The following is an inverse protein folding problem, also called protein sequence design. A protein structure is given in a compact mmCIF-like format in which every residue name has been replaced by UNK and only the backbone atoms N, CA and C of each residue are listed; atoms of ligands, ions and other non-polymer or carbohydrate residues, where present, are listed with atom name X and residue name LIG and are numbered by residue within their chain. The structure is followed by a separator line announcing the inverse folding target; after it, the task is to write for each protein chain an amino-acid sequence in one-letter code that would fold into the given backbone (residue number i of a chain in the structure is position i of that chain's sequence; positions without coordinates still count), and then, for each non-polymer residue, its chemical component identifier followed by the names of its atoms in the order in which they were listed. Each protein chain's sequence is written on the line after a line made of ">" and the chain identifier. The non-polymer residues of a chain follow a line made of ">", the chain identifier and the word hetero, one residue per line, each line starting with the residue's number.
data_IF_298362184891
#
_entry.id   IF_298362184891
#
_cell.length_a   1.000
_cell.length_b   1.000
_cell.length_c   1.000
_cell.angle_alpha   90.00
_cell.angle_beta   90.00
_cell.angle_gamma   90.00
#
_symmetry.space_group_name_H-M   'P 1'
#
loop_
_entity.id
_entity.type
_entity.pdbx_description
1 polymer ?
#
# COMPACT_ATOMS: atom_id res chain seq x y z
N UNK A 1 -0.23 -9.50 1.22
CA UNK A 1 -1.04 -7.72 -0.04
C UNK A 1 -2.04 -7.69 1.73
N UNK A 2 -2.02 -6.50 1.03
CA UNK A 2 -3.37 -5.36 2.18
C UNK A 2 -4.14 -4.32 1.89
N UNK A 3 -4.86 -4.38 1.72
CA UNK A 3 -6.88 -4.06 1.06
C UNK A 3 -7.15 -3.58 2.22
N UNK A 4 -7.71 -2.81 2.09
CA UNK A 4 -9.15 -2.23 2.92
C UNK A 4 -9.37 -0.71 3.39
N UNK A 5 -9.85 -0.02 4.45
CA UNK A 5 -9.82 1.41 4.97
C UNK A 5 -9.65 1.74 6.50
N UNK A 6 -9.31 2.52 6.58
CA UNK A 6 -9.37 3.87 5.81
C UNK A 6 -7.70 4.00 5.91
N UNK A 7 -7.17 4.44 4.08
CA UNK A 7 -5.80 4.66 3.48
C UNK A 7 -5.23 5.53 4.31
N UNK A 8 -5.10 6.65 5.03
CA UNK A 8 -4.50 7.09 5.96
C UNK A 8 -4.13 6.83 7.28
N UNK A 9 -5.09 6.00 8.16
CA UNK A 9 -4.72 5.51 8.92
C UNK A 9 -4.54 3.84 9.16
N UNK A 10 -5.67 2.86 9.14
CA UNK A 10 -5.38 1.22 9.24
C UNK A 10 -4.35 0.84 8.07
N UNK A 11 -4.51 1.12 6.97
CA UNK A 11 -3.98 0.88 5.62
C UNK A 11 -2.57 1.25 5.42
N UNK A 12 -2.27 2.61 5.44
CA UNK A 12 -0.79 2.66 6.06
C UNK A 12 0.05 2.66 7.26
N UNK A 13 -0.90 2.21 8.14
CA UNK A 13 -0.03 2.00 9.59
C UNK A 13 0.22 0.32 9.36
N UNK A 14 -0.64 -0.34 8.62
CA UNK A 14 -0.02 -1.76 8.30
C UNK A 14 0.92 -1.92 7.34
N UNK A 15 0.25 -1.82 6.37
CA UNK A 15 1.92 -1.45 5.23
C UNK A 15 3.15 -1.12 5.90
N UNK A 16 3.29 0.00 6.44
CA UNK A 16 4.89 -0.15 7.35
C UNK A 16 5.21 -0.59 8.38
N UNK A 17 4.16 -0.88 9.01
CA UNK A 17 4.69 -2.13 10.35
C UNK A 17 4.60 -3.30 9.72
N UNK A 18 4.00 -4.07 8.31
CA UNK A 18 4.23 -5.23 8.01
C UNK A 18 5.70 -5.35 7.24
N UNK A 19 6.13 -4.21 6.72
CA UNK A 19 7.69 -4.07 6.35
C UNK A 19 8.87 -4.22 7.53
N UNK A 20 8.47 -2.90 8.62
CA UNK A 20 8.81 -3.40 9.48
C UNK A 20 9.36 -5.09 10.57
N UNK A 21 7.91 -5.30 10.09
CA UNK A 21 8.01 -7.06 10.72
C UNK A 21 8.43 -8.03 9.94
N UNK A 22 9.57 -7.77 8.82
CA UNK A 22 9.94 -8.79 8.12
C UNK A 22 9.38 -9.14 6.63
N UNK A 23 8.08 -8.42 6.13
CA UNK A 23 6.93 -8.86 5.49
C UNK A 23 7.38 -7.99 3.96
N UNK A 24 7.57 -8.62 3.17
CA UNK A 24 7.02 -8.33 1.40
C UNK A 24 5.88 -7.87 1.44
N UNK A 25 5.38 -6.48 0.84
CA UNK A 25 4.16 -6.13 1.00
C UNK A 25 3.44 -6.02 0.08
N UNK A 26 2.42 -6.20 -0.94
CA UNK A 26 1.82 -5.96 -1.95
C UNK A 26 0.49 -5.30 -1.49
N UNK A 27 0.30 -3.70 -1.85
CA UNK A 27 -0.79 -2.75 -1.29
C UNK A 27 -1.79 -2.98 -2.85
N UNK A 28 -2.60 -3.23 -2.56
CA UNK A 28 -3.96 -3.27 -3.57
C UNK A 28 -4.79 -1.97 -3.76
N UNK A 29 -3.62 -0.91 -5.05
CA UNK A 29 -3.94 0.50 -5.10
C UNK A 29 -5.37 0.67 -5.60
N UNK A 30 -6.20 -0.27 -5.59
CA UNK A 30 -7.76 0.24 -6.18
C UNK A 30 -8.86 -0.26 -5.29
N UNK A 31 -8.67 -1.19 -4.66
CA UNK A 31 -8.62 -1.83 -3.02
C UNK A 31 -8.42 -1.39 -1.65
N UNK A 32 -8.06 0.14 -1.57
CA UNK A 32 -8.74 0.52 -0.81
C UNK A 32 -8.96 1.85 -0.71
N UNK A 33 -9.49 2.48 0.60
CA UNK A 33 -9.99 3.52 0.55
C UNK A 33 -10.73 4.17 1.93
N UNK A 34 -11.08 5.51 1.47
CA UNK A 34 -11.02 6.69 3.03
C UNK A 34 -12.38 7.55 2.63
N UNK A 35 -12.83 8.44 3.72
CA UNK A 35 -13.60 9.97 3.56
C UNK A 35 -12.84 10.49 2.97
N UNK A 36 -14.04 11.62 2.48
CA UNK A 36 -13.47 13.58 2.10
C UNK A 36 -13.16 13.73 3.84
N UNK A 37 -12.16 14.88 3.46
CA UNK A 37 -12.05 15.50 5.03
C UNK A 37 -12.00 17.06 4.68
N UNK A 38 -12.03 17.83 5.37
CA UNK A 38 -12.25 19.11 5.26
C UNK A 38 -10.97 20.05 4.07
N UNK A 39 -9.91 18.90 4.49
CA UNK A 39 -8.51 19.05 3.38
C UNK A 39 -8.30 18.48 2.21
N UNK A 40 -8.67 17.21 2.40
CA UNK A 40 -8.30 16.34 1.40
C UNK A 40 -9.51 15.79 1.30
N UNK A 41 -10.00 15.63 -0.15
CA UNK A 41 -10.60 14.65 -1.28
C UNK A 41 -10.04 13.04 -0.55
N UNK A 42 -11.35 12.60 -0.95
CA UNK A 42 -11.01 11.09 -0.76
C UNK A 42 -10.00 10.32 -2.01
N UNK A 43 -10.11 10.87 -2.65
CA UNK A 43 -9.04 10.32 -4.23
C UNK A 43 -7.75 10.80 -3.66
N UNK A 44 -7.49 12.38 -3.42
CA UNK A 44 -6.26 12.80 -3.16
C UNK A 44 -5.56 11.99 -2.06
N UNK A 45 -6.12 11.41 -0.76
CA UNK A 45 -5.35 10.75 0.25
C UNK A 45 -5.15 9.43 -0.68
N UNK A 46 -5.92 8.97 -0.75
CA UNK A 46 -5.97 7.80 -2.06
C UNK A 46 -4.58 7.84 -2.56
N UNK A 47 -4.74 8.71 -3.69
CA UNK A 47 -3.48 8.80 -5.02
C UNK A 47 -2.57 9.11 -3.86
N UNK A 48 -2.69 10.44 -3.21
CA UNK A 48 -1.10 9.79 -2.00
C UNK A 48 -0.54 8.91 -1.63
N UNK A 49 -1.40 8.24 -0.23
CA UNK A 49 -0.75 7.13 -0.29
C UNK A 49 -0.15 5.95 -0.85
N UNK A 50 -1.12 5.67 -2.06
CA UNK A 50 -0.48 4.93 -3.40
C UNK A 50 0.90 4.94 -3.94
N UNK A 51 1.13 6.30 -4.30
CA UNK A 51 2.53 7.26 -4.58
C UNK A 51 3.41 7.12 -3.41
N UNK A 52 2.89 7.47 -2.03
CA UNK A 52 4.13 7.32 -1.08
C UNK A 52 4.19 5.78 -0.13
N UNK A 53 3.75 4.96 -0.34
CA UNK A 53 3.91 3.36 0.08
C UNK A 53 4.29 2.85 -1.31
N UNK A 54 4.46 3.18 -2.89
CA UNK A 54 4.59 2.57 -3.96
C UNK A 54 6.37 2.03 -3.59
N UNK A 55 6.99 1.28 -3.31
CA UNK A 55 8.49 1.12 -3.38
C UNK A 55 8.48 1.47 -1.54
N UNK A 56 8.11 1.81 -0.68
CA UNK A 56 8.27 2.24 0.70
C UNK A 56 8.70 0.86 0.96
N UNK A 57 10.19 0.82 1.47
CA UNK A 57 11.24 -0.26 2.26
C UNK A 57 12.00 -0.08 3.22
N UNK A 58 12.18 -1.02 4.06
CA UNK A 58 12.41 -1.41 5.59
C UNK A 58 13.85 -2.35 5.14
N UNK A 59 15.02 -1.76 4.11
CA UNK A 59 15.94 -2.30 4.03
C UNK A 59 15.50 -3.61 2.69
N UNK A 60 15.48 -4.74 3.41
CA UNK A 60 15.46 -6.02 2.89
C UNK A 60 13.85 -6.09 2.56
N UNK A 61 12.86 -5.43 3.23
CA UNK A 61 11.39 -5.82 3.34
C UNK A 61 10.99 -4.40 2.49
N UNK A 62 10.07 -4.39 1.22
CA UNK A 62 9.47 -3.13 0.73
C UNK A 62 7.81 -3.30 0.20
N UNK A 63 7.12 -2.34 -0.03
CA UNK A 63 5.92 -2.81 -0.58
C UNK A 63 5.98 -2.06 -2.12
N UNK A 64 4.90 -2.92 -3.04
CA UNK A 64 4.63 -2.88 -3.99
C UNK A 64 3.37 -2.33 -3.53
N UNK A 65 2.42 -1.07 -4.87
CA UNK A 65 1.39 -1.07 -5.02
C UNK A 65 0.53 -1.66 -6.63
N UNK A 66 -0.08 -2.25 -6.51
CA UNK A 66 -0.21 -3.61 -7.80
C UNK A 66 -2.06 -3.17 -7.88
N UNK A 67 -2.23 -3.10 -9.16
CA UNK A 67 -3.96 -3.31 -9.04
C UNK A 67 -4.57 -4.72 -9.26
N UNK A 68 -6.06 -4.38 -8.82
CA UNK A 68 -6.83 -5.57 -8.55
C UNK A 68 -7.18 -6.22 -9.41
N UNK A 69 -6.37 -6.07 -10.93
CA UNK A 69 -6.60 -6.74 -12.14
C UNK A 69 -5.51 -7.65 -12.46
N UNK A 70 -4.89 -7.62 -11.74
CA UNK A 70 -3.38 -7.93 -11.92
C UNK A 70 -3.21 -9.32 -11.01
N UNK A 71 -2.11 -10.49 -10.93
CA UNK A 71 -1.74 -11.68 -10.88
C UNK A 71 -1.31 -11.13 -9.29
N UNK A 72 -2.05 -10.45 -8.48
CA UNK A 72 -1.85 -10.09 -6.57
C UNK A 72 -1.69 -11.75 -5.94
N UNK A 73 -1.93 -12.70 -6.01
CA UNK A 73 -0.99 -13.83 -5.61
C UNK A 73 0.00 -14.71 -5.92
N UNK A 74 0.17 -14.14 -6.54
CA UNK A 74 2.26 -14.13 -7.65
C UNK A 74 3.14 -13.33 -6.90
N UNK A 75 3.77 -13.54 -6.03
CA UNK A 75 4.64 -12.07 -5.27
C UNK A 75 6.05 -12.14 -6.60
N UNK A 76 6.12 -10.77 -6.91
CA UNK A 76 7.08 -10.30 -7.26
C UNK A 76 7.94 -9.53 -7.19
N UNK A 77 8.38 -9.31 -5.25
CA UNK A 77 9.23 -8.60 -4.73
C UNK A 77 10.96 -9.21 -5.04
N UNK A 78 10.75 -10.57 -5.51
CA UNK A 78 11.80 -10.74 -5.86
C UNK A 78 12.75 -10.13 -7.30
N UNK A 79 11.97 -9.93 -7.93
CA UNK A 79 12.42 -9.20 -9.20
C UNK A 79 13.07 -7.80 -9.35
N UNK A 80 12.77 -7.34 -8.01
CA UNK A 80 13.45 -5.69 -7.71
C UNK A 80 13.96 -6.16 -6.21
N UNK A 81 14.72 -6.99 -6.30
CA UNK A 81 15.90 -7.57 -5.00
C UNK A 81 17.64 -7.39 -5.73
#
# INVERSE_FOLDING_TARGET
>A
MIAGCQTEYCIDTAVRMATVNGFDVTLVGDAHGTADTPVLSAEQIVKHHNQTLNGYDNDDHFSLVRNSDEALFQPIHERYR
#
